data_IF_805879445539
#
_entry.id   IF_805879445539
#
_cell.length_a   1.000
_cell.length_b   1.000
_cell.length_c   1.000
_cell.angle_alpha   90.00
_cell.angle_beta   90.00
_cell.angle_gamma   90.00
#
_symmetry.space_group_name_H-M   'P 1'
#
loop_
_entity.id
_entity.type
_entity.pdbx_description
1 polymer ?
#
# COMPACT_ATOMS: atom_id res chain seq x y z
N UNK A 1 21.29 -17.87 1.21
CA UNK A 1 21.49 -17.66 2.96
C UNK A 1 20.23 -17.22 3.11
N UNK A 2 18.84 -17.76 3.74
CA UNK A 2 17.87 -16.87 3.05
C UNK A 2 17.20 -16.06 4.51
N UNK A 3 16.74 -14.60 4.32
CA UNK A 3 16.63 -13.30 5.28
C UNK A 3 15.85 -13.98 5.99
N UNK A 4 15.87 -14.13 7.52
CA UNK A 4 15.02 -14.25 8.63
C UNK A 4 13.94 -13.82 8.46
N UNK A 5 12.44 -14.24 8.33
CA UNK A 5 11.31 -14.14 8.06
C UNK A 5 11.02 -14.29 6.55
N UNK A 6 11.65 -14.76 5.87
CA UNK A 6 11.42 -14.59 4.23
C UNK A 6 11.16 -16.47 3.82
N UNK A 7 10.35 -17.09 3.10
CA UNK A 7 9.97 -18.45 2.90
C UNK A 7 9.77 -18.48 1.66
N UNK A 8 10.83 -19.74 1.09
CA UNK A 8 10.83 -20.41 -0.17
C UNK A 8 9.55 -20.88 -0.72
N UNK A 9 8.30 -20.34 -1.87
CA UNK A 9 7.82 -20.53 -2.54
C UNK A 9 8.02 -21.70 -3.46
N UNK A 10 7.22 -22.72 -3.53
CA UNK A 10 7.67 -23.95 -4.81
C UNK A 10 6.62 -23.24 -5.74
N UNK A 11 6.61 -23.95 -6.75
CA UNK A 11 6.60 -23.18 -7.92
C UNK A 11 4.54 -23.75 -8.02
N UNK A 12 4.05 -24.01 -7.41
CA UNK A 12 2.57 -24.13 -6.54
C UNK A 12 1.48 -23.41 -5.61
N UNK A 13 3.20 -23.08 -5.34
CA UNK A 13 2.65 -22.64 -4.05
C UNK A 13 1.79 -20.66 -4.26
N UNK A 14 2.52 -20.11 -5.12
CA UNK A 14 2.22 -18.88 -5.53
C UNK A 14 1.32 -18.83 -5.98
N UNK A 15 0.58 -19.91 -6.40
CA UNK A 15 -1.05 -19.76 -7.16
C UNK A 15 -1.89 -20.49 -6.31
N UNK A 16 -1.49 -20.57 -4.95
CA UNK A 16 -2.84 -21.16 -4.07
C UNK A 16 -3.43 -20.32 -3.06
N UNK A 17 -4.90 -20.34 -3.41
CA UNK A 17 -5.57 -19.60 -2.17
C UNK A 17 -6.01 -20.00 -1.42
N UNK A 18 -6.35 -19.40 -0.47
CA UNK A 18 -6.43 -19.91 0.93
C UNK A 18 -8.59 -19.28 1.86
N UNK A 19 -9.27 -19.75 2.07
CA UNK A 19 -10.02 -19.07 3.00
C UNK A 19 -9.34 -18.86 4.41
N UNK A 20 -8.79 -19.40 4.87
CA UNK A 20 -8.18 -19.23 6.16
C UNK A 20 -6.46 -18.46 6.21
N UNK A 21 -6.26 -17.64 7.42
CA UNK A 21 -4.63 -17.16 6.91
C UNK A 21 -3.81 -18.23 7.27
N UNK A 22 -2.84 -18.08 6.63
CA UNK A 22 -1.41 -19.45 6.65
C UNK A 22 -0.22 -18.70 7.12
N UNK A 23 -0.15 -17.07 6.72
CA UNK A 23 1.09 -16.66 7.21
C UNK A 23 0.44 -14.79 7.93
N UNK A 24 1.68 -14.57 8.32
CA UNK A 24 1.16 -13.25 8.74
C UNK A 24 1.42 -12.42 7.42
N UNK A 25 0.04 -11.12 7.87
CA UNK A 25 0.33 -10.32 6.25
C UNK A 25 1.16 -9.81 5.78
N UNK A 26 1.67 -9.13 4.62
CA UNK A 26 3.04 -9.16 4.64
C UNK A 26 4.12 -9.63 4.20
N UNK A 27 4.36 -10.93 5.13
CA UNK A 27 4.99 -12.32 5.18
C UNK A 27 5.97 -11.82 3.37
N UNK A 28 7.14 -11.95 3.22
CA UNK A 28 7.80 -12.20 2.00
C UNK A 28 8.19 -13.48 1.23
N UNK A 29 7.48 -14.09 0.23
CA UNK A 29 8.05 -15.36 -0.11
C UNK A 29 8.45 -14.58 -1.33
N UNK A 30 10.02 -16.07 -1.73
CA UNK A 30 10.33 -16.01 -2.80
C UNK A 30 10.53 -17.29 -3.79
N UNK A 31 11.17 -17.53 -4.93
CA UNK A 31 11.43 -18.44 -5.54
C UNK A 31 12.80 -18.81 -6.19
N UNK A 32 12.58 -19.77 -6.39
CA UNK A 32 13.94 -20.39 -7.41
C UNK A 32 14.44 -19.35 -8.36
N UNK A 33 13.66 -19.08 -9.42
CA UNK A 33 13.24 -17.92 -9.81
C UNK A 33 13.91 -16.58 -10.15
N UNK A 34 13.84 -15.71 -8.82
CA UNK A 34 14.30 -14.57 -8.64
C UNK A 34 13.13 -13.52 -8.08
N UNK A 35 11.75 -14.33 -8.37
CA UNK A 35 10.50 -13.52 -8.24
C UNK A 35 10.22 -13.25 -6.58
N UNK A 36 9.83 -12.12 -5.83
CA UNK A 36 9.51 -12.27 -5.07
C UNK A 36 7.85 -11.75 -4.91
N UNK A 37 7.49 -11.92 -3.75
CA UNK A 37 6.13 -12.18 -3.39
C UNK A 37 5.76 -11.77 -2.32
N UNK A 38 4.26 -10.97 -1.75
CA UNK A 38 4.03 -11.01 -0.26
C UNK A 38 2.55 -11.73 -0.09
N UNK A 39 2.48 -11.84 1.20
CA UNK A 39 1.08 -12.62 1.40
C UNK A 39 0.29 -11.44 2.06
N UNK A 40 -0.72 -11.59 1.23
CA UNK A 40 -1.68 -10.83 1.49
C UNK A 40 -3.52 -11.24 1.36
N UNK A 41 -4.56 -10.49 1.63
CA UNK A 41 -6.16 -10.70 1.78
C UNK A 41 -6.29 -9.99 0.65
N UNK A 42 -7.29 -10.44 -0.09
CA UNK A 42 -8.43 -9.84 -0.54
C UNK A 42 -9.57 -9.25 -0.07
N UNK A 43 -10.19 -7.78 -0.33
CA UNK A 43 -11.20 -6.72 0.32
C UNK A 43 -12.68 -7.20 -0.04
N UNK A 44 -12.55 -7.04 -1.16
CA UNK A 44 -14.16 -6.47 -1.27
C UNK A 44 -14.73 -7.04 -2.83
N UNK A 45 -13.98 -7.50 -3.60
CA UNK A 45 -14.37 -8.37 -5.04
C UNK A 45 -13.36 -9.01 -5.73
N UNK A 46 -14.17 -9.98 -6.49
CA UNK A 46 -12.81 -11.08 -6.80
C UNK A 46 -11.58 -10.63 -7.89
N UNK A 47 -10.71 -10.79 -7.29
CA UNK A 47 -9.76 -10.15 -8.06
C UNK A 47 -9.52 -11.11 -9.54
N UNK A 48 -9.16 -10.88 -10.55
CA UNK A 48 -8.55 -11.48 -12.13
C UNK A 48 -7.18 -11.62 -11.98
N UNK A 49 -6.95 -12.41 -12.57
CA UNK A 49 -5.50 -12.87 -12.80
C UNK A 49 -4.70 -11.74 -13.52
N UNK A 50 -3.26 -11.20 -13.55
CA UNK A 50 -2.92 -10.63 -14.03
C UNK A 50 -3.30 -8.58 -13.66
N UNK A 51 -3.78 -8.63 -12.55
CA UNK A 51 -4.16 -6.96 -12.27
C UNK A 51 -3.24 -6.63 -11.16
N UNK A 52 -2.74 -5.33 -11.55
CA UNK A 52 -2.05 -4.38 -10.60
C UNK A 52 -3.16 -4.61 -9.57
N UNK A 53 -2.76 -4.39 -7.88
CA UNK A 53 -3.45 -4.13 -6.98
C UNK A 53 -2.99 -3.29 -5.86
N UNK A 54 -3.38 -2.85 -5.11
CA UNK A 54 -3.23 -1.84 -3.96
C UNK A 54 -4.40 -2.16 -2.65
N UNK A 55 -3.46 -1.13 -1.62
CA UNK A 55 -3.63 -1.08 -0.41
C UNK A 55 -5.13 -0.72 -0.52
N UNK A 56 -6.27 -1.32 0.75
CA UNK A 56 -7.32 -0.40 0.81
C UNK A 56 -7.11 1.47 0.80
N UNK A 57 -7.69 2.07 0.71
CA UNK A 57 -8.00 3.53 1.10
C UNK A 57 -7.94 3.50 2.26
N UNK A 58 -7.04 4.32 2.95
CA UNK A 58 -7.21 4.48 4.12
C UNK A 58 -8.41 5.17 4.67
N UNK A 59 -8.62 5.28 5.85
CA UNK A 59 -9.76 5.25 6.56
C UNK A 59 -9.57 6.67 6.62
N UNK A 60 -10.42 7.89 6.26
CA UNK A 60 -10.05 9.18 6.32
C UNK A 60 -9.83 9.89 7.92
N UNK A 61 -10.72 9.29 8.68
CA UNK A 61 -11.27 9.78 9.80
C UNK A 61 -10.59 9.20 10.77
N UNK A 62 -9.21 7.96 10.43
CA UNK A 62 -8.13 7.30 11.38
C UNK A 62 -6.82 7.69 11.55
N UNK A 63 -7.08 8.43 9.88
CA UNK A 63 -5.69 8.34 9.35
C UNK A 63 -4.44 8.97 10.26
N UNK A 64 -5.34 10.10 11.14
CA UNK A 64 -4.44 11.74 11.15
C UNK A 64 -5.12 12.18 12.11
N UNK A 65 -4.87 12.91 13.02
CA UNK A 65 -5.46 14.08 14.19
C UNK A 65 -5.84 12.92 15.07
N UNK A 66 -5.91 11.55 16.04
CA UNK A 66 -6.74 11.20 16.94
C UNK A 66 -5.82 11.66 17.96
N UNK A 67 -6.96 11.86 18.94
CA UNK A 67 -6.41 12.09 20.09
C UNK A 67 -5.98 11.48 21.45
N UNK A 68 -5.05 11.44 21.77
CA UNK A 68 -4.43 10.61 22.62
C UNK A 68 -5.31 10.86 24.34
N UNK A 69 -5.97 9.93 24.23
CA UNK A 69 -6.91 9.82 25.59
C UNK A 69 -5.50 9.90 27.10
N UNK A 70 -4.86 8.93 26.90
CA UNK A 70 -4.08 8.84 28.36
C UNK A 70 -2.61 8.96 27.41
N UNK A 71 -1.87 9.95 28.03
CA UNK A 71 -0.51 10.20 27.36
C UNK A 71 0.04 8.76 28.47
N UNK A 72 0.97 8.21 27.38
CA UNK A 72 2.07 7.22 28.00
C UNK A 72 3.46 7.94 28.07
N UNK A 73 4.19 7.02 28.75
CA UNK A 73 5.72 7.91 29.12
C UNK A 73 6.46 7.05 28.19
N UNK A 74 8.20 7.08 27.52
CA UNK A 74 9.05 6.17 27.20
C UNK A 74 8.85 5.08 27.66
N UNK A 75 9.16 3.95 26.37
CA UNK A 75 9.20 2.13 26.81
C UNK A 75 7.45 2.10 27.08
N UNK A 76 6.60 3.05 26.81
CA UNK A 76 5.32 2.27 26.76
C UNK A 76 5.03 1.01 25.56
N UNK A 77 4.19 -0.14 25.80
CA UNK A 77 4.05 -0.56 25.10
C UNK A 77 2.22 -0.99 24.15
N UNK A 78 1.63 0.20 24.82
CA UNK A 78 0.28 0.41 24.27
C UNK A 78 0.12 1.70 24.43
N UNK A 79 -0.98 2.34 23.88
CA UNK A 79 -1.37 3.53 24.30
C UNK A 79 -3.26 3.69 24.11
N UNK A 80 -4.04 4.12 24.63
CA UNK A 80 -5.18 4.66 24.37
C UNK A 80 -5.55 5.56 23.53
N UNK A 81 -6.41 5.44 22.30
CA UNK A 81 -6.00 6.06 21.53
C UNK A 81 -8.11 7.06 21.82
N UNK A 82 -8.37 7.95 21.06
CA UNK A 82 -10.37 8.29 21.11
C UNK A 82 -10.09 8.41 19.71
N UNK A 83 -11.38 7.39 19.29
CA UNK A 83 -11.87 7.93 17.62
C UNK A 83 -13.35 8.02 17.74
N UNK A 84 -13.41 8.36 16.52
CA UNK A 84 -14.93 8.99 16.00
C UNK A 84 -15.68 8.05 15.31
N UNK A 85 -15.38 6.41 14.68
CA UNK A 85 -15.79 5.85 14.04
C UNK A 85 -15.82 4.21 14.70
N UNK A 86 -16.86 3.59 14.39
CA UNK A 86 -17.37 2.21 14.99
C UNK A 86 -16.12 1.45 14.37
N UNK A 87 -14.76 0.77 15.19
CA UNK A 87 -13.85 -0.14 14.31
C UNK A 87 -13.98 -1.30 15.32
N UNK A 88 -14.36 -2.35 14.49
CA UNK A 88 -14.29 -3.97 15.07
C UNK A 88 -13.21 -4.18 15.72
N UNK A 89 -13.07 -5.47 16.15
CA UNK A 89 -12.18 -5.71 16.81
C UNK A 89 -10.95 -5.59 16.39
N UNK A 90 -9.51 -5.65 16.13
CA UNK A 90 -8.19 -6.11 15.41
C UNK A 90 -8.39 -5.82 14.18
N UNK A 91 -9.54 -5.00 13.90
CA UNK A 91 -9.66 -4.28 12.12
C UNK A 91 -8.01 -3.72 11.89
N UNK A 92 -7.28 -3.01 12.76
CA UNK A 92 -6.04 -3.16 12.65
C UNK A 92 -4.83 -3.28 12.46
N UNK A 93 -5.14 -4.72 13.49
CA UNK A 93 -3.65 -5.39 13.65
C UNK A 93 -3.18 -5.89 12.24
N UNK A 94 -1.61 -5.98 12.83
CA UNK A 94 -0.55 -6.38 11.85
C UNK A 94 -0.21 -4.83 10.98
N UNK A 95 -1.46 -3.34 11.02
CA UNK A 95 -0.85 -2.46 10.77
C UNK A 95 -0.28 -1.42 11.85
N UNK A 96 -0.03 -0.11 11.54
CA UNK A 96 0.75 0.98 12.00
C UNK A 96 0.12 2.18 13.15
N UNK A 97 0.50 2.34 13.74
CA UNK A 97 0.27 3.58 14.33
C UNK A 97 1.35 4.35 14.57
N UNK A 98 1.40 5.88 14.25
CA UNK A 98 2.26 6.63 14.23
C UNK A 98 2.02 8.22 14.85
N UNK A 99 2.50 8.49 15.68
CA UNK A 99 2.50 10.11 16.13
C UNK A 99 2.39 11.50 15.16
N UNK A 100 1.39 12.03 14.73
CA UNK A 100 2.00 12.75 13.26
C UNK A 100 1.99 14.35 14.14
N UNK A 101 1.62 14.51 15.40
CA UNK A 101 1.58 15.81 15.56
C UNK A 101 2.29 15.69 16.82
N UNK A 102 2.83 17.21 17.84
CA UNK A 102 3.46 17.36 19.72
C UNK A 102 4.56 16.12 20.20
N UNK A 103 3.82 15.89 21.25
CA UNK A 103 5.28 15.19 21.97
C UNK A 103 5.40 13.53 21.19
N UNK A 104 6.68 13.11 21.03
CA UNK A 104 6.74 11.96 20.32
C UNK A 104 6.63 12.04 18.54
N UNK A 105 6.49 13.14 18.31
CA UNK A 105 6.04 12.91 16.94
C UNK A 105 7.15 12.07 15.59
N UNK A 106 6.71 11.67 14.85
CA UNK A 106 7.87 10.99 13.75
C UNK A 106 7.87 9.66 14.41
N UNK A 107 7.10 9.01 15.50
CA UNK A 107 7.32 7.68 15.65
C UNK A 107 6.35 6.65 15.26
N UNK A 108 6.84 5.44 14.65
CA UNK A 108 5.79 4.52 14.73
C UNK A 108 5.77 3.36 15.35
N UNK A 109 5.13 2.39 15.46
CA UNK A 109 5.35 0.92 16.08
C UNK A 109 3.84 0.34 15.34
N UNK A 110 4.54 -0.99 15.18
CA UNK A 110 3.27 -1.37 14.93
C UNK A 110 2.22 -2.35 15.80
N UNK A 111 1.00 -2.62 15.07
CA UNK A 111 -0.32 -2.92 15.98
C UNK A 111 -0.09 -4.31 16.13
N UNK A 112 -0.24 -4.79 17.43
CA UNK A 112 -0.37 -6.55 18.12
C UNK A 112 -1.74 -6.38 17.59
N UNK A 113 -2.55 -5.37 18.33
CA UNK A 113 -3.78 -6.05 18.92
C UNK A 113 -4.59 -4.61 19.14
N UNK A 114 -5.83 -4.45 19.18
CA UNK A 114 -6.65 -3.72 19.91
C UNK A 114 -8.41 -3.76 19.70
N UNK A 115 -8.85 -3.03 21.08
CA UNK A 115 -10.12 -3.39 21.21
C UNK A 115 -10.70 -2.97 20.01
N UNK A 116 -12.28 -3.09 20.29
CA UNK A 116 -13.46 -3.07 19.05
C UNK A 116 -13.19 -1.49 19.73
N UNK A 117 -14.04 -0.28 19.19
CA UNK A 117 -14.56 0.85 18.89
C UNK A 117 -15.81 1.02 18.83
N UNK A 118 -17.24 1.41 19.87
CA UNK A 118 -18.08 1.54 19.40
C UNK A 118 -19.05 3.04 19.45
N UNK A 119 -19.51 3.73 18.54
CA UNK A 119 -20.20 4.66 18.75
C UNK A 119 -21.47 5.01 19.93
N UNK A 120 -20.94 4.54 21.24
CA UNK A 120 -22.07 5.14 22.21
C UNK A 120 -22.26 6.49 22.38
N UNK A 121 -23.38 6.87 21.99
CA UNK A 121 -24.10 7.91 22.01
C UNK A 121 -23.14 9.09 22.80
N UNK A 122 -23.07 10.51 21.98
CA UNK A 122 -22.53 11.76 22.17
C UNK A 122 -20.57 12.14 23.12
N UNK A 123 -20.16 10.77 22.63
CA UNK A 123 -18.90 10.77 22.94
C UNK A 123 -18.06 9.99 22.31
N UNK A 124 -16.92 10.32 21.63
CA UNK A 124 -15.18 10.05 21.35
C UNK A 124 -15.04 8.96 22.15
N UNK A 125 -15.66 7.13 21.23
CA UNK A 125 -15.07 5.79 21.42
C UNK A 125 -13.18 5.71 21.99
N UNK A 126 -13.36 4.85 22.69
CA UNK A 126 -12.23 4.71 23.39
C UNK A 126 -11.61 3.33 22.88
N UNK A 127 -10.04 3.56 21.80
CA UNK A 127 -9.40 1.95 21.40
C UNK A 127 -8.09 2.07 21.81
N UNK A 128 -8.09 0.74 22.96
CA UNK A 128 -6.64 0.16 23.84
C UNK A 128 -6.01 -0.63 22.25
N UNK A 129 -4.57 0.19 22.33
CA UNK A 129 -3.92 -0.41 21.07
C UNK A 129 -2.56 -0.83 21.86
N UNK A 130 -2.27 -2.32 21.40
CA UNK A 130 -0.96 -3.18 21.98
C UNK A 130 -0.09 -3.27 20.60
N UNK A 131 0.97 -2.50 21.14
CA UNK A 131 2.43 -3.16 20.20
C UNK A 131 3.38 -4.08 20.34
N UNK A 132 3.40 -4.67 18.73
CA UNK A 132 3.79 -6.06 18.42
C UNK A 132 5.27 -5.70 18.69
N UNK A 133 6.26 -7.03 18.69
CA UNK A 133 7.48 -7.55 18.40
C UNK A 133 8.29 -6.66 19.67
N UNK A 134 7.94 -6.40 20.66
CA UNK A 134 8.49 -5.64 21.95
C UNK A 134 8.52 -3.67 21.58
N UNK A 135 7.79 -3.06 20.55
CA UNK A 135 7.49 -1.96 20.13
C UNK A 135 7.31 -0.90 21.20
N UNK A 136 8.44 -0.41 21.21
CA UNK A 136 7.41 0.38 22.07
C UNK A 136 7.67 2.25 21.96
N UNK A 137 6.85 2.89 22.02
CA UNK A 137 7.21 4.48 22.22
C UNK A 137 8.24 4.77 22.76
N UNK A 138 9.55 5.67 22.01
CA UNK A 138 10.85 5.85 22.44
C UNK A 138 10.68 7.16 23.33
N UNK A 139 10.47 8.31 22.31
CA UNK A 139 9.52 9.07 23.41
C UNK A 139 7.86 9.34 24.03
N UNK A 140 8.21 10.09 25.13
CA UNK A 140 6.81 10.08 25.98
C UNK A 140 6.22 10.83 24.67
N UNK A 141 4.51 10.27 24.84
CA UNK A 141 3.23 10.38 24.01
C UNK A 141 2.28 11.05 24.64
N UNK A 142 2.23 12.76 24.73
CA UNK A 142 1.29 13.48 25.46
C UNK A 142 -0.28 13.22 25.80
N UNK A 143 -1.27 13.42 26.46
CA UNK A 143 -2.76 13.67 26.32
C UNK A 143 -2.94 14.70 25.11
N UNK A 144 -3.75 14.57 24.46
CA UNK A 144 -3.95 15.62 23.91
C UNK A 144 -5.22 16.07 22.95
N UNK A 145 -5.76 16.84 22.62
CA UNK A 145 -7.51 16.87 21.80
C UNK A 145 -6.88 17.55 20.69
N UNK A 146 -7.96 17.00 19.36
CA UNK A 146 -7.33 17.25 18.00
C UNK A 146 -7.57 18.62 18.19
N UNK A 147 -6.60 19.56 17.31
CA UNK A 147 -5.86 20.55 16.95
C UNK A 147 -4.79 21.45 17.97
N UNK A 148 -4.98 20.67 18.87
CA UNK A 148 -3.67 21.70 19.85
C UNK A 148 -2.45 21.34 19.93
N UNK A 149 -1.52 21.76 20.81
CA UNK A 149 0.03 21.28 20.54
C UNK A 149 0.54 20.11 21.31
N UNK A 150 -0.90 19.11 21.96
CA UNK A 150 -0.86 17.96 22.70
C UNK A 150 -0.21 17.28 21.58
N UNK A 151 -0.32 15.45 21.67
CA UNK A 151 0.24 14.92 21.08
C UNK A 151 -1.28 14.36 20.40
N UNK A 152 -1.06 14.23 18.92
CA UNK A 152 -1.94 13.54 17.87
C UNK A 152 -1.48 12.06 17.26
N UNK A 153 -2.58 10.73 17.10
CA UNK A 153 -1.81 9.63 16.18
C UNK A 153 -2.39 9.60 14.83
N UNK A 154 -1.92 8.85 14.01
CA UNK A 154 -2.61 8.39 13.19
C UNK A 154 -2.54 6.57 13.02
N UNK A 155 -3.65 6.06 12.70
CA UNK A 155 -3.55 4.30 12.61
C UNK A 155 -3.68 3.76 11.05
N UNK A 156 -2.91 3.16 10.57
CA UNK A 156 -3.21 2.71 9.00
C UNK A 156 -2.82 1.36 9.30
N UNK A 157 -4.21 0.71 8.28
CA UNK A 157 -4.42 -0.76 7.98
C UNK A 157 -2.97 -1.50 7.82
N UNK A 158 -2.66 -2.71 8.04
CA UNK A 158 -1.78 -3.02 7.18
C UNK A 158 -2.13 -2.88 5.57
N UNK A 159 -0.83 -2.88 4.84
CA UNK A 159 -1.53 -2.42 3.29
C UNK A 159 -1.74 -4.10 2.82
N UNK A 160 -1.15 -5.40 3.36
CA UNK A 160 -1.47 -6.18 2.32
C UNK A 160 -2.98 -7.02 2.76
N UNK A 161 -3.57 -6.42 4.06
CA UNK A 161 -4.84 -6.33 4.47
C UNK A 161 -5.76 -5.48 3.53
N UNK A 162 -6.98 -6.47 3.13
CA UNK A 162 -8.05 -5.68 2.28
C UNK A 162 -7.26 -5.73 0.56
N UNK A 163 -6.39 -5.53 0.02
CA UNK A 163 -6.14 -5.88 -1.44
C UNK A 163 -7.29 -5.52 -2.34
N UNK A 164 -7.48 -4.23 -2.67
CA UNK A 164 -8.47 -4.22 -4.07
C UNK A 164 -7.51 -4.17 -5.56
N UNK A 165 -8.31 -3.82 -6.14
CA UNK A 165 -7.54 -4.03 -7.90
C UNK A 165 -7.60 -2.29 -7.94
N UNK A 166 -6.14 -1.82 -8.29
CA UNK A 166 -5.55 -0.49 -8.43
C UNK A 166 -6.56 0.32 -9.83
N UNK A 167 -7.72 1.52 -8.65
CA UNK A 167 -8.87 2.14 -9.62
C UNK A 167 -7.84 3.09 -10.26
N UNK A 168 -8.59 3.63 -11.22
CA UNK A 168 -8.16 4.73 -12.29
C UNK A 168 -7.40 5.79 -11.90
N UNK A 169 -8.20 6.09 -10.60
CA UNK A 169 -7.07 6.71 -9.53
C UNK A 169 -6.89 6.26 -8.47
N UNK A 170 -5.62 6.06 -8.49
CA UNK A 170 -4.86 5.18 -6.87
C UNK A 170 -5.20 6.33 -5.72
N UNK A 171 -5.91 5.27 -4.58
CA UNK A 171 -6.13 5.70 -3.82
C UNK A 171 -5.60 5.36 -2.69
N UNK A 172 -4.01 4.73 -2.90
CA UNK A 172 -3.61 4.01 -1.69
C UNK A 172 -2.37 3.42 -2.68
N UNK A 173 -1.50 3.11 -1.76
CA UNK A 173 -0.17 2.29 -2.63
C UNK A 173 -0.14 1.03 -3.41
N UNK A 174 0.60 0.94 -4.40
CA UNK A 174 0.49 0.22 -5.38
C UNK A 174 0.87 -1.24 -4.39
N UNK A 175 0.15 -2.62 -4.58
CA UNK A 175 0.88 -3.79 -3.93
C UNK A 175 1.90 -4.47 -4.98
N UNK A 176 1.22 -4.65 -5.89
CA UNK A 176 1.88 -5.42 -6.98
C UNK A 176 0.77 -6.47 -7.93
N UNK A 177 0.99 -7.87 -8.38
CA UNK A 177 0.25 -8.02 -9.74
C UNK A 177 -0.19 -9.20 -9.36
N UNK A 178 -1.39 -9.46 -9.36
CA UNK A 178 -2.19 -10.94 -9.19
C UNK A 178 -1.81 -11.67 -9.97
N UNK A 179 -0.95 -13.31 -9.11
CA UNK A 179 -0.56 -14.36 -10.50
C UNK A 179 -1.62 -15.31 -10.32
N UNK A 180 -2.91 -14.95 -9.96
CA UNK A 180 -4.22 -15.99 -10.41
C UNK A 180 -5.72 -14.94 -9.63
N UNK A 181 -6.38 -15.19 -10.35
CA UNK A 181 -7.78 -15.30 -10.01
C UNK A 181 -7.85 -15.19 -8.35
N UNK A 182 -8.47 -14.42 -7.66
CA UNK A 182 -8.39 -14.01 -6.26
C UNK A 182 -10.22 -14.25 -5.69
N UNK A 183 -10.69 -14.90 -4.83
CA UNK A 183 -12.21 -14.65 -4.34
C UNK A 183 -12.08 -14.07 -3.57
N UNK A 184 -13.31 -13.23 -3.15
CA UNK A 184 -12.97 -12.02 -2.02
C UNK A 184 -12.88 -12.92 -0.55
N UNK A 185 -12.10 -12.06 0.69
CA UNK A 185 -11.83 -13.01 1.49
C UNK A 185 -10.47 -13.74 1.76
N UNK A 186 -10.25 -13.95 0.40
CA UNK A 186 -9.43 -14.97 0.53
C UNK A 186 -7.89 -14.74 0.48
N UNK A 187 -6.49 -15.47 0.98
CA UNK A 187 -5.65 -15.27 0.87
C UNK A 187 -4.73 -15.66 -0.26
N UNK A 188 -3.77 -15.03 -0.33
CA UNK A 188 -2.92 -15.11 -1.96
C UNK A 188 -1.60 -14.68 -1.61
N UNK A 189 -0.78 -15.18 -2.58
CA UNK A 189 0.93 -14.48 -2.54
C UNK A 189 0.63 -13.19 -3.79
N UNK A 190 0.60 -11.79 -3.42
CA UNK A 190 0.70 -11.24 -4.68
C UNK A 190 2.29 -10.68 -5.16
N UNK A 191 2.44 -11.13 -6.63
CA UNK A 191 3.58 -10.37 -7.02
C UNK A 191 4.12 -9.38 -7.11
N UNK A 192 5.69 -8.92 -6.14
CA UNK A 192 6.05 -7.65 -6.23
C UNK A 192 7.40 -7.54 -6.71
N UNK A 193 7.88 -8.28 -7.02
CA UNK A 193 9.65 -8.04 -7.42
C UNK A 193 9.59 -9.42 -8.92
N UNK A 194 10.22 -8.94 -10.06
CA UNK A 194 10.55 -9.88 -11.24
C UNK A 194 9.49 -9.77 -12.05
N UNK A 195 10.05 -11.03 -13.22
CA UNK A 195 8.73 -11.13 -14.29
C UNK A 195 7.68 -11.47 -14.51
N UNK A 196 6.65 -10.81 -14.05
CA UNK A 196 5.35 -10.75 -14.10
C UNK A 196 4.46 -10.44 -15.30
N UNK A 197 3.17 -11.37 -15.41
CA UNK A 197 2.25 -10.88 -16.57
C UNK A 197 1.52 -9.79 -15.71
N UNK A 198 1.38 -8.70 -16.35
CA UNK A 198 0.12 -7.74 -15.97
C UNK A 198 -0.79 -7.30 -17.31
N UNK A 199 -1.50 -6.74 -16.71
CA UNK A 199 -2.72 -6.06 -18.02
C UNK A 199 -2.03 -4.55 -18.23
N UNK A 200 -1.63 -4.69 -19.85
CA UNK A 200 -1.85 -3.25 -20.21
C UNK A 200 -2.54 -2.31 -20.49
N UNK A 201 -1.84 -1.13 -20.54
CA UNK A 201 -3.40 -0.34 -21.61
C UNK A 201 -2.66 -0.31 -23.28
N UNK A 202 -4.38 -0.92 -23.33
CA UNK A 202 -3.81 -1.36 -24.76
C UNK A 202 -4.80 -0.56 -25.94
N UNK A 203 -4.77 0.39 -25.90
CA UNK A 203 -5.35 1.76 -26.83
C UNK A 203 -4.69 3.28 -26.36
N UNK A 204 -4.70 4.18 -27.15
CA UNK A 204 -4.54 5.46 -27.14
C UNK A 204 -3.34 5.41 -26.73
N UNK A 205 -3.43 6.79 -26.14
CA UNK A 205 -1.70 7.07 -25.61
C UNK A 205 -1.08 6.07 -24.57
N UNK A 206 0.24 5.67 -24.60
CA UNK A 206 0.84 5.17 -22.84
C UNK A 206 0.96 3.97 -23.13
N UNK A 207 0.28 3.56 -25.05
CA UNK A 207 0.78 2.08 -24.88
C UNK A 207 2.14 1.28 -23.89
N UNK A 208 1.64 0.39 -23.34
CA UNK A 208 3.27 0.41 -22.87
C UNK A 208 4.34 -0.32 -24.41
N UNK A 209 6.00 0.24 -24.18
CA UNK A 209 6.82 -0.67 -24.93
C UNK A 209 7.91 -0.92 -24.48
N UNK A 210 9.09 -1.97 -24.71
CA UNK A 210 9.54 -2.78 -23.63
C UNK A 210 10.79 -1.81 -23.84
N UNK A 211 11.15 -1.92 -22.44
CA UNK A 211 12.22 -0.95 -21.55
C UNK A 211 11.64 0.37 -21.37
N UNK A 212 10.68 0.59 -21.66
CA UNK A 212 9.82 1.72 -20.73
C UNK A 212 9.69 1.41 -18.99
N UNK A 213 9.53 2.58 -18.23
CA UNK A 213 9.27 2.49 -17.21
C UNK A 213 7.71 2.16 -16.98
N UNK A 214 6.66 1.63 -16.06
CA UNK A 214 5.71 1.46 -15.97
C UNK A 214 5.04 1.92 -15.10
N UNK A 215 3.62 2.47 -15.05
CA UNK A 215 2.55 3.36 -13.81
C UNK A 215 1.40 2.79 -13.86
N UNK A 216 0.70 2.47 -12.81
CA UNK A 216 -0.82 2.73 -12.70
C UNK A 216 -1.46 3.06 -14.02
N UNK A 217 -2.57 2.33 -14.70
CA UNK A 217 -3.17 3.43 -16.19
C UNK A 217 -4.71 3.64 -15.71
N UNK A 218 -4.88 4.47 -16.17
CA UNK A 218 -6.31 4.79 -15.69
C UNK A 218 -7.84 3.62 -16.27
N UNK A 219 -7.01 2.72 -16.96
CA UNK A 219 -8.05 1.36 -16.91
C UNK A 219 -7.47 0.47 -15.26
N UNK A 220 -8.61 0.24 -14.99
CA UNK A 220 -8.29 -0.75 -12.94
C UNK A 220 -7.75 -1.77 -13.24
N UNK A 221 -6.72 -1.76 -12.78
CA UNK A 221 -5.57 -2.70 -12.81
C UNK A 221 -4.21 -2.87 -13.82
N UNK A 222 -4.94 -1.66 -14.36
CA UNK A 222 -3.54 -1.99 -16.04
C UNK A 222 -2.48 -1.08 -15.46
N UNK A 223 -1.76 -1.05 -16.16
CA UNK A 223 -0.76 -0.51 -16.56
C UNK A 223 -0.42 0.62 -17.79
N UNK A 224 0.56 1.84 -17.51
CA UNK A 224 0.82 2.26 -18.83
C UNK A 224 2.15 2.87 -19.10
N UNK A 225 2.77 3.35 -20.05
CA UNK A 225 3.76 3.36 -19.98
C UNK A 225 4.15 4.91 -19.23
N UNK A 226 5.19 5.37 -18.83
CA UNK A 226 5.49 6.47 -17.70
C UNK A 226 5.74 7.82 -19.38
N UNK A 227 5.03 8.72 -19.03
CA UNK A 227 5.14 9.60 -20.42
C UNK A 227 6.88 10.55 -20.00
N UNK A 228 7.07 10.88 -18.86
CA UNK A 228 8.41 11.35 -19.19
C UNK A 228 9.56 11.32 -19.65
N UNK A 229 10.07 11.66 -21.08
CA UNK A 229 11.54 11.96 -21.74
C UNK A 229 11.69 12.79 -20.78
N UNK A 230 12.86 12.38 -20.31
CA UNK A 230 14.04 13.28 -20.32
C UNK A 230 14.50 13.54 -21.50
N UNK A 231 13.58 14.45 -22.21
CA UNK A 231 14.18 14.94 -23.20
C UNK A 231 15.51 15.76 -23.57
N UNK A 232 17.01 15.47 -23.83
CA UNK A 232 17.84 16.42 -24.30
C UNK A 232 17.29 17.49 -26.09
N UNK A 233 15.95 17.04 -26.25
CA UNK A 233 15.89 17.43 -27.23
C UNK A 233 15.18 19.16 -26.79
N UNK A 234 16.17 20.09 -27.21
CA UNK A 234 15.68 21.61 -27.47
C UNK A 234 14.53 21.55 -28.49
N UNK A 235 13.61 20.98 -28.72
CA UNK A 235 12.53 20.68 -29.32
C UNK A 235 11.97 22.34 -29.95
N UNK A 236 12.67 23.15 -30.42
CA UNK A 236 12.41 24.32 -30.92
C UNK A 236 11.07 24.97 -31.45
N UNK A 237 10.38 24.70 -30.38
CA UNK A 237 9.08 25.28 -31.09
C UNK A 237 9.49 26.95 -30.63
N UNK A 238 9.37 27.58 -32.24
CA UNK A 238 9.50 28.98 -31.36
C UNK A 238 8.33 29.75 -30.91
N UNK A 239 8.23 30.26 -29.91
CA UNK A 239 7.63 30.97 -29.49
C UNK A 239 8.01 32.63 -29.14
N UNK A 240 7.71 33.38 -29.48
CA UNK A 240 8.06 34.67 -29.08
C UNK A 240 7.24 35.23 -28.24
N UNK A 241 8.00 36.00 -27.04
CA UNK A 241 7.81 36.21 -25.94
C UNK A 241 8.36 34.86 -24.61
N UNK A 242 9.24 34.87 -24.32
CA UNK A 242 9.93 34.10 -22.65
C UNK A 242 8.62 33.63 -22.44
N UNK A 243 8.84 32.34 -22.05
CA UNK A 243 8.29 31.88 -20.78
C UNK A 243 8.40 30.58 -21.02
N UNK A 244 9.40 30.03 -20.35
CA UNK A 244 9.67 28.53 -20.24
C UNK A 244 8.50 27.68 -20.00
N UNK A 245 7.45 26.74 -20.72
CA UNK A 245 6.58 26.14 -20.84
C UNK A 245 7.58 24.72 -19.76
N UNK A 246 7.39 24.77 -19.05
CA UNK A 246 7.75 23.32 -18.34
C UNK A 246 5.98 23.08 -18.29
N UNK A 247 6.03 22.15 -18.87
CA UNK A 247 4.84 21.05 -18.72
C UNK A 247 5.36 20.39 -17.40
N UNK A 248 4.56 20.93 -16.20
CA UNK A 248 4.58 19.98 -15.22
C UNK A 248 4.12 18.81 -15.31
N UNK A 249 4.96 18.26 -15.36
CA UNK A 249 4.53 16.37 -14.54
C UNK A 249 3.10 16.25 -13.74
N UNK A 250 2.36 16.36 -13.85
CA UNK A 250 1.35 16.47 -13.45
C UNK A 250 1.11 15.28 -11.84
N UNK A 251 1.76 14.24 -12.48
CA UNK A 251 1.54 12.96 -11.94
C UNK A 251 2.76 12.03 -11.64
N UNK A 252 4.20 12.45 -11.00
CA UNK A 252 5.06 11.62 -11.03
C UNK A 252 4.54 10.56 -10.22
N UNK A 253 4.13 9.05 -10.94
CA UNK A 253 3.47 7.81 -9.93
C UNK A 253 5.02 7.47 -9.96
N UNK A 254 5.43 6.76 -8.77
CA UNK A 254 6.46 5.82 -8.99
C UNK A 254 6.68 4.51 -9.61
N UNK A 255 7.57 4.34 -10.57
CA UNK A 255 7.82 3.40 -11.69
C UNK A 255 7.13 2.00 -10.48
N UNK A 256 6.46 1.22 -11.53
CA UNK A 256 6.43 -0.63 -10.60
C UNK A 256 7.23 -1.14 -11.60
N UNK A 257 7.76 -0.95 -11.99
CA UNK A 257 8.79 -1.76 -13.01
C UNK A 257 9.06 -1.68 -14.36
N UNK A 258 9.82 -1.83 -15.25
CA UNK A 258 10.10 -1.95 -16.98
C UNK A 258 9.48 -3.01 -17.15
N UNK A 259 8.66 -2.54 -18.37
CA UNK A 259 8.28 -3.14 -19.60
C UNK A 259 8.51 -4.34 -20.19
N UNK A 260 9.10 -5.67 -20.04
CA UNK A 260 9.76 -6.59 -20.70
C UNK A 260 9.44 -6.62 -22.20
N UNK A 261 7.85 -6.99 -22.32
CA UNK A 261 6.98 -6.69 -23.62
C UNK A 261 5.76 -6.83 -23.89
N UNK A 262 5.10 -6.95 -24.62
CA UNK A 262 3.58 -6.04 -24.35
C UNK A 262 3.04 -6.91 -25.35
N UNK A 263 1.77 -7.37 -25.50
CA UNK A 263 1.06 -7.87 -26.29
C UNK A 263 0.51 -7.19 -27.05
N UNK A 264 -0.30 -7.64 -28.22
CA UNK A 264 -0.77 -6.19 -28.78
C UNK A 264 -2.04 -6.21 -28.54
N UNK A 265 -2.44 -4.93 -29.50
CA UNK A 265 -3.83 -4.49 -28.49
C UNK A 265 -4.97 -5.06 -27.84
N UNK A 266 -4.99 -4.43 -27.05
CA UNK A 266 -5.89 -5.30 -25.84
C UNK A 266 -5.37 -6.21 -24.50
N UNK A 267 -3.88 -6.62 -24.85
CA UNK A 267 -3.56 -7.84 -24.11
C UNK A 267 -2.63 -7.71 -22.68
N UNK A 268 -2.07 -8.58 -22.12
CA UNK A 268 -1.49 -8.76 -21.17
C UNK A 268 -0.06 -8.49 -21.72
N UNK A 269 1.32 -7.81 -20.96
CA UNK A 269 2.39 -7.69 -21.35
C UNK A 269 3.21 -8.66 -19.51
N UNK A 270 4.16 -8.78 -20.60
CA UNK A 270 5.43 -8.78 -19.48
C UNK A 270 6.68 -7.70 -19.26
N UNK A 271 6.59 -7.83 -17.51
CA UNK A 271 7.21 -6.24 -17.23
C UNK A 271 7.59 -6.93 -16.11
N UNK A 272 9.05 -6.23 -15.87
CA UNK A 272 10.34 -6.73 -14.65
C UNK A 272 9.41 -5.44 -13.17
N UNK A 273 8.35 -6.36 -12.58
CA UNK A 273 8.21 -5.47 -11.47
C UNK A 273 9.28 -4.84 -10.41
N UNK A 274 9.74 -4.15 -9.70
CA UNK A 274 10.00 -3.11 -9.05
C UNK A 274 9.90 -2.71 -7.51
N UNK A 275 8.24 -3.34 -7.43
CA UNK A 275 7.98 -2.53 -6.33
C UNK A 275 8.84 -2.81 -4.67
N UNK A 276 9.02 -2.15 -4.19
CA UNK A 276 9.86 -1.82 -2.78
C UNK A 276 9.23 -3.30 -2.16
N UNK A 277 11.09 -3.77 -1.57
CA UNK A 277 10.53 -5.31 -1.58
C UNK A 277 9.55 -5.55 -0.33
#
# INVERSE_FOLDING_TARGET
MGIVGSILLKGKEIYRTTSDKRHPLGTRGYTRDGRVFRYARNGGVALAVGKLVQSEAPQTNLSDDLSVNIGVTSGAAAINITVTTVTTLNAFAGGYIFVNDGAGEGQMAQILSHTSASTGSTLNSRMNIELADGGIFTTAVSTGAVGTTDSEVGIVRNPYDKAIIAPATLTSVALGVTPRAVAVNYYFWVQTWGPAVVQVNSTGTGIPAAGFPLIPATVAGAVTRYWGYLSTDDSSQSWAGGDVRVELIKYGHYPIGNCMEVGADGETGMVDLKLAP
#
